data_IF_458373596207
#
_entry.id   IF_458373596207
#
_cell.length_a   1.000
_cell.length_b   1.000
_cell.length_c   1.000
_cell.angle_alpha   90.00
_cell.angle_beta   90.00
_cell.angle_gamma   90.00
#
_symmetry.space_group_name_H-M   'P 1'
#
loop_
_entity.id
_entity.type
_entity.pdbx_description
1 polymer ?
#
# COMPACT_ATOMS: atom_id res chain seq x y z
N UNK A 1 38.00 6.21 -0.57
CA UNK A 1 37.31 5.89 0.70
C UNK A 1 35.66 5.93 0.83
N UNK A 2 35.46 7.22 0.16
CA UNK A 2 34.15 7.35 -0.20
C UNK A 2 33.22 6.17 -0.90
N UNK A 3 33.09 5.49 -1.36
CA UNK A 3 32.34 4.76 -1.95
C UNK A 3 31.51 3.65 -1.55
N UNK A 4 32.47 3.06 -0.01
CA UNK A 4 31.72 1.72 0.33
C UNK A 4 30.81 2.40 1.45
N UNK A 5 30.65 4.07 2.25
CA UNK A 5 30.07 4.29 3.01
C UNK A 5 28.84 5.15 2.45
N UNK A 6 28.60 5.21 1.44
CA UNK A 6 27.63 5.56 0.12
C UNK A 6 26.75 4.32 0.21
N UNK A 7 27.23 3.21 -0.55
CA UNK A 7 26.95 1.97 -0.30
C UNK A 7 25.85 1.29 0.81
N UNK A 8 26.65 1.13 1.84
CA UNK A 8 26.05 1.20 3.67
C UNK A 8 24.59 1.90 3.77
N UNK A 9 24.80 3.20 3.15
CA UNK A 9 23.55 3.77 3.54
C UNK A 9 22.33 3.98 2.66
N UNK A 10 22.45 3.47 1.25
CA UNK A 10 22.02 2.51 0.49
C UNK A 10 20.78 1.54 0.99
N UNK A 11 21.80 1.06 1.44
CA UNK A 11 21.04 -0.58 2.17
C UNK A 11 20.65 -0.32 3.31
N UNK A 12 20.59 0.21 4.26
CA UNK A 12 20.09 0.66 5.79
C UNK A 12 19.21 1.86 5.23
N UNK A 13 18.63 2.67 4.57
CA UNK A 13 17.62 3.14 3.55
C UNK A 13 16.65 2.20 3.06
N UNK A 14 17.12 1.27 2.44
CA UNK A 14 15.83 0.27 2.01
C UNK A 14 15.17 -0.81 3.25
N UNK A 15 16.20 -0.80 4.69
CA UNK A 15 15.43 -1.81 5.42
C UNK A 15 14.64 -0.72 6.26
N UNK A 16 15.53 0.45 6.29
CA UNK A 16 14.24 1.61 7.05
C UNK A 16 12.86 1.46 6.47
N UNK A 17 12.92 1.65 4.84
CA UNK A 17 11.54 1.95 3.86
C UNK A 17 10.84 0.37 3.94
N UNK A 18 11.69 -0.65 4.10
CA UNK A 18 10.68 -1.83 4.17
C UNK A 18 9.99 -2.11 5.70
N UNK A 19 10.83 -1.92 6.74
CA UNK A 19 9.96 -1.45 8.07
C UNK A 19 9.09 -0.65 8.27
N UNK A 20 9.25 0.55 7.61
CA UNK A 20 8.10 1.70 7.46
C UNK A 20 6.74 1.06 6.43
N UNK A 21 7.01 0.10 5.62
CA UNK A 21 6.01 -0.10 4.89
C UNK A 21 5.17 -1.37 5.91
N UNK A 22 5.98 -1.88 6.19
CA UNK A 22 5.33 -3.18 7.40
C UNK A 22 4.84 -2.59 8.26
N UNK A 23 4.86 -1.85 9.28
CA UNK A 23 4.16 -0.90 10.05
C UNK A 23 2.93 -0.52 9.25
N UNK A 24 2.99 0.16 8.42
CA UNK A 24 2.05 0.86 7.63
C UNK A 24 1.04 0.25 7.01
N UNK A 25 1.30 -1.13 6.94
CA UNK A 25 0.29 -2.09 6.10
C UNK A 25 -0.45 -3.05 7.25
N UNK A 26 0.24 -3.34 8.71
CA UNK A 26 -0.56 -3.27 9.59
C UNK A 26 -1.04 -2.16 10.57
N UNK A 27 -1.56 -1.30 9.79
CA UNK A 27 -2.33 -0.06 10.09
C UNK A 27 -1.81 0.46 11.43
N UNK A 28 -0.41 -0.02 11.97
CA UNK A 28 0.19 0.64 13.40
C UNK A 28 0.84 1.76 13.28
N UNK A 29 0.50 3.04 14.16
CA UNK A 29 1.59 4.32 14.23
C UNK A 29 2.59 3.66 14.79
N UNK A 30 3.37 4.68 14.98
CA UNK A 30 5.01 5.15 15.59
C UNK A 30 4.93 5.10 16.69
N UNK A 31 3.89 5.22 17.44
CA UNK A 31 3.86 5.22 18.71
C UNK A 31 3.02 3.79 19.15
N UNK A 32 2.22 2.86 18.24
CA UNK A 32 1.92 1.09 19.01
C UNK A 32 2.83 0.54 18.72
N UNK A 33 4.13 0.88 17.55
CA UNK A 33 5.03 0.12 17.51
C UNK A 33 6.02 0.10 19.07
N UNK A 34 6.34 1.65 19.18
CA UNK A 34 7.25 1.82 20.28
C UNK A 34 6.59 1.07 21.59
N UNK A 35 5.53 0.71 21.81
CA UNK A 35 4.61 0.34 22.54
C UNK A 35 5.09 -1.05 22.87
N UNK A 36 4.55 -1.85 21.35
CA UNK A 36 5.08 -2.97 21.39
C UNK A 36 6.29 -3.81 21.41
N UNK A 37 7.40 -2.66 20.69
CA UNK A 37 8.72 -3.55 21.47
C UNK A 37 9.46 -2.86 22.69
N UNK A 38 9.09 -1.96 23.16
CA UNK A 38 9.86 -1.26 24.28
C UNK A 38 10.73 -0.59 23.48
N UNK A 39 11.10 -0.27 22.00
CA UNK A 39 11.98 1.15 22.09
C UNK A 39 11.03 2.54 21.93
N UNK A 40 11.57 3.48 21.95
CA UNK A 40 10.86 4.98 22.39
C UNK A 40 10.79 5.29 20.80
N UNK A 41 9.45 5.95 20.77
CA UNK A 41 8.98 6.55 19.11
C UNK A 41 9.86 7.44 18.60
N UNK A 42 10.99 8.25 19.26
CA UNK A 42 11.45 9.27 18.83
C UNK A 42 12.38 8.31 17.95
N UNK A 43 13.02 6.89 18.30
CA UNK A 43 14.41 6.12 17.97
C UNK A 43 13.07 5.69 16.83
N UNK A 44 12.37 5.09 17.11
CA UNK A 44 11.78 4.39 15.94
C UNK A 44 11.23 5.68 14.59
N UNK A 45 10.95 6.48 14.96
CA UNK A 45 11.12 7.75 13.77
C UNK A 45 12.11 8.42 12.93
N UNK A 46 13.55 8.11 13.73
CA UNK A 46 14.98 8.09 13.47
C UNK A 46 15.61 6.64 12.28
N UNK A 47 15.00 5.65 12.96
CA UNK A 47 15.72 4.68 12.21
C UNK A 47 14.65 4.70 10.84
N UNK A 48 13.05 5.14 11.13
CA UNK A 48 12.43 4.53 10.00
C UNK A 48 12.54 6.03 8.83
N UNK A 49 13.23 7.30 9.13
CA UNK A 49 13.71 8.06 8.44
C UNK A 49 15.35 7.63 7.93
N UNK A 50 15.70 6.62 8.42
CA UNK A 50 16.94 6.16 8.16
C UNK A 50 18.80 7.15 8.26
N UNK A 51 17.97 8.00 9.36
CA UNK A 51 18.66 8.95 10.26
C UNK A 51 20.03 8.62 11.07
N UNK A 52 19.72 7.28 11.32
CA UNK A 52 20.20 6.39 12.61
C UNK A 52 20.33 5.28 11.91
N UNK A 53 21.41 4.55 12.21
CA UNK A 53 21.71 2.88 12.29
C UNK A 53 21.35 2.41 13.96
N UNK A 54 20.41 1.68 13.41
CA UNK A 54 20.14 0.74 14.63
C UNK A 54 21.03 -0.50 15.04
N UNK A 55 20.97 -1.28 15.97
CA UNK A 55 21.52 -2.02 16.41
C UNK A 55 20.72 -3.21 15.80
N UNK A 56 21.60 -4.23 15.35
CA UNK A 56 21.00 -5.16 15.10
C UNK A 56 19.65 -5.98 16.04
N UNK A 57 20.23 -5.82 16.94
CA UNK A 57 19.37 -6.40 18.23
C UNK A 57 17.48 -5.12 18.11
N UNK A 58 17.88 -4.37 18.22
CA UNK A 58 16.54 -3.71 17.89
C UNK A 58 15.89 -3.64 16.52
N UNK A 59 16.93 -3.81 15.45
CA UNK A 59 16.50 -4.55 14.25
C UNK A 59 15.67 -5.50 13.85
N UNK A 60 16.09 -6.43 14.53
CA UNK A 60 15.36 -8.04 14.85
C UNK A 60 14.11 -7.83 15.99
N UNK A 61 14.18 -7.03 16.86
CA UNK A 61 12.83 -6.73 17.46
C UNK A 61 12.03 -6.16 16.93
N UNK A 62 12.02 -4.98 16.08
CA UNK A 62 10.97 -4.50 14.82
C UNK A 62 10.52 -4.83 14.39
N UNK A 63 11.56 -6.00 13.71
CA UNK A 63 11.26 -7.02 11.95
C UNK A 63 9.86 -7.78 12.82
N UNK A 64 10.67 -8.57 13.97
CA UNK A 64 9.41 -9.71 14.67
C UNK A 64 8.30 -8.78 14.65
N UNK A 65 8.23 -7.97 15.60
CA UNK A 65 7.20 -7.17 15.72
C UNK A 65 6.25 -6.57 14.37
N UNK A 66 6.69 -6.67 13.13
CA UNK A 66 5.68 -6.04 11.82
C UNK A 66 5.56 -7.26 11.40
N UNK A 67 5.85 -8.70 11.63
CA UNK A 67 5.89 -10.13 10.96
C UNK A 67 7.22 -10.29 9.99
N UNK A 68 7.98 -9.70 10.51
CA UNK A 68 9.39 -9.63 9.21
C UNK A 68 10.50 -10.38 9.99
N UNK A 69 11.21 -11.43 9.13
CA UNK A 69 12.04 -12.48 9.77
C UNK A 69 13.88 -11.62 9.44
N UNK A 70 14.50 -11.30 10.16
CA UNK A 70 16.04 -10.95 9.57
C UNK A 70 16.79 -12.51 9.53
N UNK A 71 16.75 -13.01 8.36
CA UNK A 71 17.95 -14.07 7.30
C UNK A 71 18.98 -13.75 6.41
N UNK A 72 19.73 -14.37 6.25
CA UNK A 72 21.27 -14.34 5.83
C UNK A 72 21.10 -15.34 4.80
N UNK A 73 20.84 -14.50 3.66
CA UNK A 73 20.93 -15.56 2.13
C UNK A 73 21.85 -15.33 1.78
N UNK A 74 22.60 -16.44 0.81
CA UNK A 74 23.35 -16.63 -0.47
C UNK A 74 23.53 -15.19 -0.89
N UNK A 75 24.66 -14.46 -1.83
CA UNK A 75 24.10 -12.68 -2.48
C UNK A 75 23.41 -13.15 -3.50
N UNK A 76 24.06 -14.65 -4.21
CA UNK A 76 23.58 -15.36 -5.75
C UNK A 76 21.99 -16.10 -5.58
N UNK A 77 21.64 -16.01 -4.60
CA UNK A 77 20.19 -16.21 -4.63
C UNK A 77 18.80 -15.45 -4.10
N UNK A 78 19.51 -13.73 -3.58
CA UNK A 78 18.86 -12.59 -3.65
C UNK A 78 17.64 -12.28 -4.58
N UNK A 79 17.80 -12.33 -5.92
CA UNK A 79 17.33 -12.57 -6.99
C UNK A 79 15.87 -13.23 -6.62
N UNK A 80 16.13 -15.01 -6.68
CA UNK A 80 15.27 -15.62 -6.33
C UNK A 80 14.34 -15.30 -4.88
N UNK A 81 15.24 -14.91 -4.10
CA UNK A 81 14.00 -14.89 -2.90
C UNK A 81 13.42 -14.01 -3.19
N UNK A 82 13.86 -12.51 -3.48
CA UNK A 82 12.49 -11.73 -4.08
C UNK A 82 11.83 -11.80 -4.96
N UNK A 83 12.05 -12.93 -5.86
CA UNK A 83 10.84 -13.22 -6.96
C UNK A 83 9.82 -14.00 -6.20
N UNK A 84 10.53 -14.47 -5.56
CA UNK A 84 9.58 -16.01 -3.74
C UNK A 84 8.45 -14.30 -3.36
N UNK A 85 9.24 -13.21 -3.01
CA UNK A 85 8.76 -12.47 -1.88
C UNK A 85 7.57 -11.73 -2.62
N UNK A 86 7.78 -11.67 -3.93
CA UNK A 86 6.70 -10.63 -4.42
C UNK A 86 5.67 -11.88 -5.27
N UNK A 87 6.05 -13.14 -4.85
CA UNK A 87 4.81 -14.10 -5.57
C UNK A 87 3.90 -14.02 -4.08
N UNK A 88 4.58 -14.28 -3.24
CA UNK A 88 3.81 -15.30 -1.73
C UNK A 88 3.12 -13.99 -1.02
N UNK A 89 3.76 -12.70 -1.32
CA UNK A 89 3.27 -11.63 -0.93
C UNK A 89 2.20 -11.22 -1.49
N UNK A 90 1.07 -11.11 -1.44
CA UNK A 90 0.00 -10.35 -2.19
C UNK A 90 0.37 -8.70 -2.39
N UNK A 91 1.54 -8.29 -1.77
CA UNK A 91 2.06 -7.09 -2.13
C UNK A 91 3.21 -6.88 -2.77
N UNK A 92 3.02 -5.72 -4.09
CA UNK A 92 4.19 -5.24 -4.83
C UNK A 92 3.75 -6.06 -6.35
N UNK A 93 2.85 -6.31 -7.12
CA UNK A 93 2.98 -5.97 -8.00
C UNK A 93 3.10 -4.44 -8.78
N UNK A 94 4.56 -4.55 -9.90
CA UNK A 94 5.08 -3.38 -10.19
C UNK A 94 3.91 -2.38 -10.74
N UNK A 95 3.01 -3.02 -11.02
CA UNK A 95 1.71 -1.77 -11.21
C UNK A 95 0.97 -1.28 -9.90
N UNK A 96 1.20 -1.94 -8.82
CA UNK A 96 0.63 -0.77 -7.94
C UNK A 96 1.60 0.29 -7.24
N UNK A 97 2.68 0.47 -7.58
CA UNK A 97 3.43 1.54 -6.94
C UNK A 97 2.74 3.02 -7.61
N UNK A 98 2.67 2.94 -9.24
CA UNK A 98 1.86 3.68 -9.72
C UNK A 98 0.35 3.95 -9.18
N UNK A 99 -0.11 3.53 -9.26
CA UNK A 99 -1.83 3.58 -8.45
C UNK A 99 -1.81 3.95 -7.41
N UNK A 100 -1.03 3.04 -6.44
CA UNK A 100 -1.14 4.03 -4.94
C UNK A 100 -0.50 5.35 -4.91
N UNK A 101 0.66 6.12 -6.15
CA UNK A 101 1.06 7.43 -5.85
C UNK A 101 -0.35 8.22 -6.45
N UNK A 102 -1.17 7.82 -7.54
CA UNK A 102 -1.81 8.40 -7.77
C UNK A 102 -3.50 8.41 -6.37
N UNK A 103 -3.66 7.18 -6.17
CA UNK A 103 -4.53 7.03 -5.15
C UNK A 103 -4.14 8.40 -3.93
N UNK A 104 -2.49 8.91 -3.56
CA UNK A 104 -2.78 9.76 -2.86
C UNK A 104 -1.94 10.76 -3.24
N UNK A 105 -2.32 10.97 -4.27
CA UNK A 105 -2.44 12.39 -4.60
C UNK A 105 -3.89 12.97 -5.60
N UNK A 106 -4.95 12.22 -5.55
CA UNK A 106 -6.50 12.33 -5.99
C UNK A 106 -6.90 12.69 -4.41
N UNK A 107 -6.48 11.93 -2.86
CA UNK A 107 -6.62 12.15 -1.43
C UNK A 107 -6.06 13.92 -1.17
N UNK A 108 -5.75 13.81 -1.59
CA UNK A 108 -4.99 15.72 -0.99
C UNK A 108 -4.98 16.80 -1.96
N UNK A 109 -5.55 16.02 -3.14
CA UNK A 109 -6.69 17.32 -4.18
C UNK A 109 -8.30 17.48 -3.64
N UNK A 110 -8.44 16.01 -3.16
CA UNK A 110 -10.20 16.17 -2.10
C UNK A 110 -9.71 17.03 -1.05
N UNK A 111 -8.84 16.33 -0.20
CA UNK A 111 -8.66 17.30 0.83
C UNK A 111 -8.78 18.91 0.06
N UNK A 112 -7.83 19.38 -0.08
CA UNK A 112 -7.48 20.88 -0.88
C UNK A 112 -8.98 21.60 -1.23
N UNK A 113 -9.65 20.97 -1.87
CA UNK A 113 -10.82 21.27 -2.27
C UNK A 113 -11.86 21.13 -1.65
N UNK A 114 -11.66 20.42 -0.66
CA UNK A 114 -12.90 20.83 0.68
C UNK A 114 -12.47 21.70 1.66
N UNK A 115 -11.11 22.20 1.75
CA UNK A 115 -10.86 23.52 2.93
C UNK A 115 -11.13 24.64 2.21
N UNK A 116 -10.44 24.83 0.45
CA UNK A 116 -11.05 25.55 -0.38
C UNK A 116 -12.13 26.25 -0.59
N UNK A 117 -12.95 24.98 -0.08
CA UNK A 117 -14.57 25.22 -0.72
C UNK A 117 -16.02 23.97 -0.05
N UNK A 118 -15.79 24.87 1.47
CA UNK A 118 -16.31 23.90 2.27
C UNK A 118 -17.65 23.90 2.22
N UNK A 119 -18.33 24.29 1.28
CA UNK A 119 -20.18 24.72 1.04
C UNK A 119 -20.43 24.00 0.02
N UNK A 120 -19.66 23.52 -0.45
CA UNK A 120 -19.49 22.27 -2.05
C UNK A 120 -19.98 21.68 -1.65
N UNK A 121 -21.46 20.85 -1.71
CA UNK A 121 -22.00 19.36 -1.20
C UNK A 121 -21.37 18.27 -2.22
N UNK A 122 -20.67 18.86 -3.35
CA UNK A 122 -20.30 17.87 -4.65
C UNK A 122 -19.23 17.34 -4.34
N UNK A 123 -18.18 18.43 -2.99
CA UNK A 123 -17.18 17.32 -3.07
C UNK A 123 -16.72 16.76 -1.77
N UNK A 124 -17.89 16.84 -0.68
CA UNK A 124 -18.22 15.76 0.65
C UNK A 124 -18.63 14.84 -0.10
N UNK A 125 -19.30 14.43 -1.22
CA UNK A 125 -20.01 13.52 -2.06
C UNK A 125 -18.55 12.89 -2.39
N UNK A 126 -17.90 13.14 -3.70
CA UNK A 126 -15.98 13.18 -4.25
C UNK A 126 -15.68 12.34 -2.97
N UNK A 127 -15.39 12.94 -1.83
CA UNK A 127 -14.70 12.46 -0.94
C UNK A 127 -15.08 11.04 -0.04
N UNK A 128 -16.29 10.72 0.53
CA UNK A 128 -17.34 10.15 0.79
C UNK A 128 -17.70 8.68 -0.21
N UNK A 129 -17.16 9.41 -1.48
CA UNK A 129 -17.31 7.87 -2.22
C UNK A 129 -15.49 7.03 -2.90
N UNK A 130 -14.45 8.30 -2.42
CA UNK A 130 -13.66 7.75 -2.67
C UNK A 130 -12.75 6.93 -1.28
N UNK A 131 -13.36 7.34 -0.19
CA UNK A 131 -12.74 6.54 1.01
C UNK A 131 -13.93 5.26 1.39
N UNK A 132 -14.98 4.96 0.22
CA UNK A 132 -15.66 4.05 0.46
C UNK A 132 -14.84 3.13 -0.93
N UNK A 133 -14.07 3.52 -1.85
CA UNK A 133 -13.29 2.92 -2.83
C UNK A 133 -12.42 2.28 -2.03
N UNK A 134 -11.69 3.23 -1.52
CA UNK A 134 -9.95 2.78 -0.86
C UNK A 134 -10.42 1.71 0.02
N UNK A 135 -11.71 1.22 0.71
CA UNK A 135 -11.76 -0.21 1.76
C UNK A 135 -12.12 -0.85 0.76
N UNK A 136 -12.56 -1.39 -0.73
CA UNK A 136 -12.48 -2.15 -1.53
C UNK A 136 -11.52 -3.00 -1.89
N UNK A 137 -10.01 -2.57 -1.34
CA UNK A 137 -8.85 -2.60 -2.04
C UNK A 137 -9.09 -2.60 -3.60
N UNK A 138 -7.96 -0.95 -3.94
CA UNK A 138 -8.06 -0.55 -5.17
C UNK A 138 -6.55 -1.25 -6.05
N UNK A 139 -6.08 -2.28 -5.74
CA UNK A 139 -4.34 -2.48 -6.01
C UNK A 139 -4.97 -2.95 -7.52
N UNK A 140 -5.82 -3.40 -8.24
CA UNK A 140 -6.37 -3.47 -9.61
C UNK A 140 -6.34 -2.84 -10.17
N UNK A 141 -6.44 -1.17 -10.05
CA UNK A 141 -7.37 -0.13 -11.14
C UNK A 141 -5.62 0.82 -12.10
N UNK A 142 -6.03 0.70 -13.11
CA UNK A 142 -4.99 1.22 -14.07
C UNK A 142 -4.94 2.60 -13.83
N UNK A 143 -2.92 2.80 -13.78
CA UNK A 143 -2.72 4.34 -13.38
C UNK A 143 -3.29 5.18 -13.91
N UNK A 144 -3.24 4.96 -15.69
CA UNK A 144 -4.25 6.51 -16.23
C UNK A 144 -5.31 6.55 -16.04
N UNK A 145 -5.92 5.41 -15.63
CA UNK A 145 -7.79 5.98 -15.04
C UNK A 145 -8.02 6.48 -13.61
N UNK A 146 -7.01 6.33 -12.87
CA UNK A 146 -6.80 7.45 -11.83
C UNK A 146 -6.57 8.72 -11.95
N UNK A 147 -4.73 8.90 -12.91
CA UNK A 147 -4.77 10.10 -13.26
C UNK A 147 -5.71 11.21 -14.20
N UNK A 148 -6.50 10.49 -14.79
CA UNK A 148 -7.61 11.31 -15.57
C UNK A 148 -8.74 11.51 -14.60
N UNK A 149 -8.95 10.84 -13.45
CA UNK A 149 -10.05 11.07 -12.37
C UNK A 149 -9.12 12.30 -11.58
N UNK A 150 -7.82 12.49 -11.34
CA UNK A 150 -7.53 13.35 -10.88
C UNK A 150 -7.31 14.80 -11.68
N UNK A 151 -6.90 15.00 -12.72
CA UNK A 151 -6.60 15.90 -13.60
C UNK A 151 -8.97 16.26 -13.65
N UNK A 152 -9.51 15.54 -13.83
CA UNK A 152 -10.50 16.30 -13.94
C UNK A 152 -11.12 16.86 -12.05
N UNK A 153 -10.80 16.48 -11.10
CA UNK A 153 -10.74 17.10 -9.75
C UNK A 153 -9.97 18.44 -9.47
N UNK A 154 -8.49 18.46 -10.61
CA UNK A 154 -8.21 19.70 -9.97
C UNK A 154 -8.78 21.16 -11.28
N UNK A 155 -9.63 20.82 -12.02
CA UNK A 155 -10.26 21.89 -12.71
C UNK A 155 -11.34 22.01 -11.89
N UNK A 156 -11.78 21.40 -10.62
CA UNK A 156 -12.58 21.88 -10.18
C UNK A 156 -12.45 23.28 -9.22
N UNK A 157 -11.19 23.41 -9.47
CA UNK A 157 -10.48 25.03 -8.76
C UNK A 157 -10.77 26.39 -9.59
N UNK A 158 -11.27 26.08 -10.58
CA UNK A 158 -11.51 26.53 -12.22
C UNK A 158 -12.86 26.98 -12.04
N UNK A 159 -13.21 27.75 -11.85
CA UNK A 159 -14.86 28.45 -11.80
C UNK A 159 -15.81 28.50 -12.82
N UNK A 160 -14.69 28.77 -14.11
CA UNK A 160 -15.44 28.58 -15.58
C UNK A 160 -15.70 27.17 -15.90
N UNK A 161 -15.23 26.27 -15.46
CA UNK A 161 -15.38 24.98 -15.49
C UNK A 161 -15.35 24.16 -14.23
N UNK A 162 -15.83 24.58 -12.94
CA UNK A 162 -16.59 23.84 -11.85
C UNK A 162 -17.41 22.89 -11.65
N UNK A 163 -18.50 22.80 -12.28
CA UNK A 163 -19.88 22.64 -12.53
C UNK A 163 -19.81 21.26 -13.81
N UNK A 164 -19.06 21.76 -14.37
CA UNK A 164 -18.60 20.41 -15.36
C UNK A 164 -17.78 19.54 -14.85
N UNK A 165 -17.02 19.89 -14.29
CA UNK A 165 -15.80 19.26 -13.79
C UNK A 165 -16.14 18.36 -12.72
N UNK A 166 -16.93 18.78 -11.81
CA UNK A 166 -17.57 18.27 -10.74
C UNK A 166 -18.42 17.23 -11.15
N UNK A 167 -19.41 17.44 -12.33
CA UNK A 167 -20.13 16.09 -12.58
C UNK A 167 -19.02 14.70 -13.24
N UNK A 168 -18.16 15.81 -14.05
CA UNK A 168 -17.41 14.19 -14.58
C UNK A 168 -16.55 13.70 -13.70
N UNK A 169 -16.10 14.15 -12.76
CA UNK A 169 -15.38 13.48 -11.32
C UNK A 169 -16.74 12.61 -10.65
N UNK A 170 -17.52 13.24 -10.73
CA UNK A 170 -18.33 12.30 -9.68
C UNK A 170 -19.00 10.97 -11.12
N UNK A 171 -18.96 10.93 -12.06
CA UNK A 171 -18.92 10.22 -13.29
C UNK A 171 -18.04 9.31 -13.28
N UNK A 172 -17.42 9.43 -13.34
CA UNK A 172 -15.76 8.58 -13.31
C UNK A 172 -15.77 7.86 -11.83
N UNK A 173 -15.69 8.60 -10.81
CA UNK A 173 -15.67 7.75 -9.54
C UNK A 173 -17.01 6.46 -9.38
N UNK A 174 -18.13 6.86 -9.52
CA UNK A 174 -19.12 5.87 -10.06
C UNK A 174 -19.00 4.69 -11.10
N UNK A 175 -18.17 5.14 -12.25
CA UNK A 175 -17.74 4.06 -12.93
C UNK A 175 -16.56 2.95 -12.48
N UNK A 176 -15.66 4.00 -11.67
CA UNK A 176 -14.62 3.17 -10.80
C UNK A 176 -14.99 1.90 -9.78
N UNK A 177 -16.67 2.65 -9.59
CA UNK A 177 -16.69 1.66 -8.50
C UNK A 177 -17.56 0.64 -8.74
N UNK A 178 -18.47 0.63 -9.98
CA UNK A 178 -19.46 0.18 -10.43
C UNK A 178 -17.97 -1.36 -11.38
N UNK A 179 -17.11 -0.93 -11.83
CA UNK A 179 -15.89 -1.65 -12.39
C UNK A 179 -15.51 -2.40 -11.55
N UNK A 180 -15.19 -2.18 -10.08
CA UNK A 180 -14.98 -2.97 -9.11
C UNK A 180 -15.94 -3.76 -8.37
N UNK A 181 -17.07 -3.40 -8.47
CA UNK A 181 -18.37 -4.34 -7.56
C UNK A 181 -18.38 -5.54 -8.86
N UNK A 182 -17.72 -5.35 -10.39
CA UNK A 182 -17.84 -6.51 -11.12
C UNK A 182 -16.84 -7.33 -11.30
N UNK A 183 -15.97 -6.72 -10.45
CA UNK A 183 -14.27 -7.80 -10.92
C UNK A 183 -14.92 -9.02 -10.12
N UNK A 184 -14.86 -10.26 -11.11
CA UNK A 184 -15.21 -11.81 -10.60
C UNK A 184 -14.21 -12.57 -9.18
N UNK A 185 -14.48 -12.37 -7.94
CA UNK A 185 -13.69 -13.36 -7.48
C UNK A 185 -13.52 -14.66 -8.22
N UNK A 186 -12.28 -14.59 -8.62
CA UNK A 186 -11.32 -15.56 -9.20
C UNK A 186 -10.82 -16.56 -7.80
N UNK A 187 -11.11 -17.25 -7.10
CA UNK A 187 -10.30 -17.83 -5.86
C UNK A 187 -9.13 -18.46 -6.89
N UNK A 188 -8.17 -18.55 -6.48
CA UNK A 188 -6.67 -18.79 -6.75
C UNK A 188 -7.11 -20.38 -6.71
N UNK A 189 -6.50 -20.48 -8.43
CA UNK A 189 -6.14 -22.14 -8.54
C UNK A 189 -5.07 -23.12 -7.86
N UNK A 190 -5.05 -23.05 -6.65
CA UNK A 190 -4.03 -23.60 -6.74
C UNK A 190 -5.03 -24.50 -5.48
N UNK A 191 -5.79 -24.44 -4.95
CA UNK A 191 -7.14 -25.42 -4.29
C UNK A 191 -7.27 -27.19 -5.69
N UNK A 192 -5.92 -27.81 -5.76
CA UNK A 192 -6.40 -28.78 -6.60
C UNK A 192 -6.89 -29.64 -5.20
N UNK A 193 -8.77 -29.85 -5.84
CA UNK A 193 -9.60 -30.86 -5.01
C UNK A 193 -9.07 -32.19 -4.61
N UNK A 194 -8.88 -31.76 -2.97
CA UNK A 194 -8.18 -33.44 -2.58
C UNK A 194 -9.86 -34.23 -2.40
N UNK A 195 -10.01 -35.36 -3.22
CA UNK A 195 -10.91 -36.42 -3.03
C UNK A 195 -10.91 -36.67 -1.43
N UNK A 196 -12.36 -36.30 -0.75
CA UNK A 196 -12.68 -36.78 0.21
C UNK A 196 -13.25 -38.29 0.17
N UNK A 197 -12.37 -39.25 0.91
CA UNK A 197 -12.82 -40.24 0.48
C UNK A 197 -11.31 -41.23 -0.14
N UNK A 198 -10.74 -41.81 0.84
CA UNK A 198 -10.51 -43.10 0.62
C UNK A 198 -11.10 -43.87 1.57
N UNK A 199 -12.45 -44.58 1.44
CA UNK A 199 -12.60 -45.52 1.97
C UNK A 199 -11.96 -46.60 2.47
N UNK A 200 -11.41 -46.75 3.72
CA UNK A 200 -11.30 -48.45 4.26
C UNK A 200 -12.05 -49.37 3.63
N UNK A 201 -11.51 -50.23 2.93
CA UNK A 201 -11.63 -51.29 2.57
C UNK A 201 -11.44 -52.35 3.79
N UNK A 202 -11.54 -52.15 5.00
CA UNK A 202 -10.99 -53.44 5.74
C UNK A 202 -12.28 -54.49 5.35
N UNK A 203 -12.38 -55.72 5.83
CA UNK A 203 -13.53 -56.69 5.66
C UNK A 203 -13.63 -57.56 4.41
N UNK A 204 -12.95 -58.65 3.66
CA UNK A 204 -13.05 -59.57 3.74
C UNK A 204 -12.04 -60.84 3.10
#
# INVERSE_FOLDING_TARGET
MQKRTSIMNYATQAIAASLREARTAKGMSQRDLSALVGVPQAQISRIEAGTVDPRVTSLIAIANALDLELTLVPRKAVPAVKSIVRQSGGQADPTRGPSQKEITRIAETLSRLQVAMPNLDGVMRLQKTFADLQRFQLPTIEPETLRALRKSLERIEVPSFQIEALTRSQDAMQKLRNQLAHQPFVPSQDASPRPAYSLDEDDA
#
